data_IF_035329359721
#
_entry.id   IF_035329359721
#
_cell.length_a   1.000
_cell.length_b   1.000
_cell.length_c   1.000
_cell.angle_alpha   90.00
_cell.angle_beta   90.00
_cell.angle_gamma   90.00
#
_symmetry.space_group_name_H-M   'P 1'
#
loop_
_entity.id
_entity.type
_entity.pdbx_description
1 polymer ?
#
# COMPACT_ATOMS: atom_id res chain seq x y z
N UNK A 1 29.14 2.53 -13.89
CA UNK A 1 28.58 3.90 -14.46
C UNK A 1 29.60 4.87 -14.05
N UNK A 2 29.72 5.40 -15.42
CA UNK A 2 30.42 6.35 -15.96
C UNK A 2 30.10 7.45 -15.50
N UNK A 3 31.05 8.66 -16.09
CA UNK A 3 30.36 9.66 -15.86
C UNK A 3 29.55 10.62 -16.66
N UNK A 4 29.76 9.81 -18.25
CA UNK A 4 29.16 10.39 -19.36
C UNK A 4 27.61 9.43 -19.30
N UNK A 5 27.65 8.24 -18.57
CA UNK A 5 26.26 7.54 -18.23
C UNK A 5 25.26 8.43 -17.77
N UNK A 6 25.99 8.95 -16.61
CA UNK A 6 25.17 9.77 -15.46
C UNK A 6 24.78 11.28 -16.26
N UNK A 7 25.37 11.71 -16.74
CA UNK A 7 25.13 13.44 -17.58
C UNK A 7 23.87 13.04 -18.52
N UNK A 8 24.22 11.86 -19.49
CA UNK A 8 23.08 11.62 -20.23
C UNK A 8 21.78 11.34 -19.73
N UNK A 9 22.08 10.46 -18.60
CA UNK A 9 20.41 10.10 -17.87
C UNK A 9 19.78 11.25 -17.55
N UNK A 10 20.90 12.17 -16.92
CA UNK A 10 20.03 13.83 -16.49
C UNK A 10 19.25 14.12 -17.61
N UNK A 11 20.14 14.77 -18.87
CA UNK A 11 19.83 15.11 -20.01
C UNK A 11 18.08 14.23 -20.41
N UNK A 12 18.47 12.80 -20.36
CA UNK A 12 16.73 12.60 -20.12
C UNK A 12 16.31 12.99 -19.36
N UNK A 13 16.07 12.97 -18.38
CA UNK A 13 15.79 13.18 -17.54
C UNK A 13 14.87 14.61 -17.82
N UNK A 14 15.59 15.39 -17.86
CA UNK A 14 15.09 16.43 -17.84
C UNK A 14 14.46 16.96 -19.60
N UNK A 15 14.47 15.95 -20.43
CA UNK A 15 13.54 15.93 -21.63
C UNK A 15 12.33 15.79 -20.88
N UNK A 16 12.20 14.52 -20.26
CA UNK A 16 10.92 14.06 -19.87
C UNK A 16 10.05 14.63 -18.59
N UNK A 17 10.58 15.68 -18.29
CA UNK A 17 10.05 16.53 -17.29
C UNK A 17 9.37 17.17 -18.11
N UNK A 18 10.03 18.23 -19.47
CA UNK A 18 9.47 19.31 -20.08
C UNK A 18 8.30 18.94 -20.65
N UNK A 19 8.46 17.94 -21.33
CA UNK A 19 7.57 17.27 -22.37
C UNK A 19 6.37 17.41 -21.29
N UNK A 20 6.51 16.60 -20.04
CA UNK A 20 5.24 16.01 -18.92
C UNK A 20 4.47 17.28 -18.88
N UNK A 21 5.60 18.67 -18.54
CA UNK A 21 4.69 20.02 -17.68
C UNK A 21 4.33 20.73 -19.80
N UNK A 22 4.76 20.31 -20.49
CA UNK A 22 4.31 21.12 -21.68
C UNK A 22 2.77 20.00 -22.03
N UNK A 23 2.54 18.88 -21.28
CA UNK A 23 1.50 18.19 -21.62
C UNK A 23 0.55 18.89 -20.92
N UNK A 24 0.69 18.75 -19.19
CA UNK A 24 -0.45 19.15 -18.50
C UNK A 24 -0.94 20.82 -18.69
N UNK A 25 0.36 21.08 -19.58
CA UNK A 25 -0.53 22.96 -19.74
C UNK A 25 -1.42 22.85 -20.70
N UNK A 26 -1.45 22.11 -21.73
CA UNK A 26 -2.71 21.98 -22.43
C UNK A 26 -3.77 20.71 -22.51
N UNK A 27 -5.08 21.41 -22.15
CA UNK A 27 -5.78 20.33 -21.62
C UNK A 27 -6.13 19.36 -22.41
N UNK A 28 -6.72 19.92 -24.20
CA UNK A 28 -7.04 18.86 -25.27
C UNK A 28 -5.81 18.16 -25.53
N UNK A 29 -4.40 18.25 -25.07
CA UNK A 29 -3.35 17.61 -25.71
C UNK A 29 -3.22 16.37 -24.59
N UNK A 30 -3.56 16.74 -23.21
CA UNK A 30 -3.50 16.06 -22.55
C UNK A 30 -4.53 14.73 -22.50
N UNK A 31 -5.53 14.92 -22.67
CA UNK A 31 -6.90 14.31 -23.27
C UNK A 31 -6.76 13.33 -24.27
N UNK A 32 -6.19 13.40 -25.24
CA UNK A 32 -6.03 12.84 -26.91
C UNK A 32 -4.94 12.07 -25.72
N UNK A 33 -3.23 12.63 -25.32
CA UNK A 33 -2.95 11.52 -24.87
C UNK A 33 -3.27 10.41 -24.08
N UNK A 34 -4.34 10.71 -23.10
CA UNK A 34 -4.75 9.74 -22.45
C UNK A 34 -5.55 8.53 -23.52
N UNK A 35 -6.10 9.25 -24.05
CA UNK A 35 -6.93 8.25 -25.14
C UNK A 35 -6.28 7.15 -25.73
N UNK A 36 -4.80 7.76 -26.77
CA UNK A 36 -3.59 6.85 -27.17
C UNK A 36 -3.44 5.90 -26.31
N UNK A 37 -2.89 6.44 -24.65
CA UNK A 37 -2.58 5.33 -24.22
C UNK A 37 -3.57 3.90 -23.79
N UNK A 38 -5.14 4.72 -23.15
CA UNK A 38 -6.10 3.57 -23.58
C UNK A 38 -6.14 2.94 -24.63
N UNK A 39 -6.34 3.43 -25.71
CA UNK A 39 -6.27 2.66 -26.95
C UNK A 39 -4.91 2.10 -27.19
N UNK A 40 -4.05 2.38 -27.01
CA UNK A 40 -2.18 1.27 -26.87
C UNK A 40 -2.90 0.34 -25.55
N UNK A 41 -3.11 0.36 -24.68
CA UNK A 41 -3.36 -0.77 -23.50
C UNK A 41 -4.30 -1.96 -23.96
N UNK A 42 -5.69 -1.47 -24.46
CA UNK A 42 -6.26 -2.22 -25.00
C UNK A 42 -5.75 -3.34 -26.44
N UNK A 43 -5.29 -2.43 -27.43
CA UNK A 43 -4.52 -3.24 -28.34
C UNK A 43 -3.57 -4.24 -27.55
N UNK A 44 -2.80 -4.39 -26.82
CA UNK A 44 -1.86 -4.98 -26.04
C UNK A 44 -2.81 -6.16 -24.72
N UNK A 45 -3.88 -5.41 -24.62
CA UNK A 45 -4.65 -6.49 -24.09
C UNK A 45 -5.58 -7.77 -25.17
N UNK A 46 -5.65 -7.43 -26.21
CA UNK A 46 -5.54 -7.88 -27.15
C UNK A 46 -4.93 -8.66 -27.58
N UNK A 47 -4.37 -8.35 -27.46
CA UNK A 47 -2.36 -8.88 -28.51
C UNK A 47 -1.88 -10.03 -27.26
N UNK A 48 -2.56 -10.15 -26.39
CA UNK A 48 -2.41 -11.04 -24.89
C UNK A 48 -0.98 -10.83 -24.47
N UNK A 49 -0.46 -9.51 -24.64
CA UNK A 49 0.68 -9.02 -23.94
C UNK A 49 0.61 -8.31 -22.70
N UNK A 50 -0.61 -8.40 -22.53
CA UNK A 50 -0.86 -8.01 -20.66
C UNK A 50 -2.23 -9.01 -20.32
N UNK A 51 -1.56 -9.96 -19.28
CA UNK A 51 -2.29 -11.00 -19.26
C UNK A 51 -3.05 -10.57 -17.69
N UNK A 52 -4.28 -10.63 -17.38
CA UNK A 52 -4.71 -10.78 -15.97
C UNK A 52 -3.91 -12.03 -14.95
N UNK A 53 -4.20 -11.73 -13.53
CA UNK A 53 -3.63 -12.55 -12.90
C UNK A 53 -4.09 -13.92 -12.48
N UNK A 54 -5.14 -13.96 -13.02
CA UNK A 54 -6.10 -15.74 -13.37
C UNK A 54 -5.46 -16.15 -14.47
N UNK A 55 -4.93 -15.56 -15.51
CA UNK A 55 -4.63 -16.04 -16.63
C UNK A 55 -3.21 -16.62 -16.59
N UNK A 56 -2.49 -16.12 -15.47
CA UNK A 56 -1.13 -16.83 -15.36
C UNK A 56 -1.33 -17.95 -14.44
N UNK A 57 -0.16 -18.52 -15.07
CA UNK A 57 0.38 -20.12 -14.40
C UNK A 57 0.79 -19.91 -12.82
N UNK A 58 0.60 -20.45 -11.81
CA UNK A 58 0.54 -20.26 -10.43
C UNK A 58 2.38 -20.13 -10.07
N UNK A 59 3.14 -20.41 -10.86
CA UNK A 59 4.43 -20.22 -10.98
C UNK A 59 5.27 -18.97 -11.19
N UNK A 60 3.91 -18.17 -12.25
CA UNK A 60 4.06 -16.85 -12.69
C UNK A 60 3.86 -15.81 -11.86
N UNK A 61 2.53 -15.97 -11.17
CA UNK A 61 2.00 -16.00 -10.20
C UNK A 61 3.19 -15.60 -8.82
N UNK A 62 3.26 -16.79 -8.36
CA UNK A 62 4.22 -16.74 -7.17
C UNK A 62 5.44 -15.56 -7.51
N UNK A 63 6.41 -15.81 -8.74
CA UNK A 63 7.45 -14.99 -9.06
C UNK A 63 7.12 -13.36 -9.32
N UNK A 64 5.94 -13.12 -9.42
CA UNK A 64 4.91 -11.54 -9.20
C UNK A 64 4.85 -10.98 -8.10
N UNK A 65 4.28 -11.76 -7.12
CA UNK A 65 4.06 -11.53 -6.00
C UNK A 65 5.57 -11.54 -5.00
N UNK A 66 6.38 -12.39 -5.19
CA UNK A 66 7.47 -12.11 -4.67
C UNK A 66 8.14 -10.79 -5.07
N UNK A 67 8.16 -10.46 -6.51
CA UNK A 67 8.64 -8.88 -7.17
C UNK A 67 8.22 -8.22 -6.24
N UNK A 68 6.55 -8.13 -6.29
CA UNK A 68 5.94 -6.99 -5.55
C UNK A 68 6.18 -6.49 -3.93
N UNK A 69 6.62 -8.07 -3.31
CA UNK A 69 6.99 -8.08 -1.84
C UNK A 69 8.25 -7.22 -1.63
N UNK A 70 9.10 -7.42 -3.01
CA UNK A 70 10.11 -7.21 -2.69
C UNK A 70 10.23 -5.43 -2.62
N UNK A 71 9.67 -5.50 -3.74
CA UNK A 71 9.39 -3.36 -3.89
C UNK A 71 8.95 -3.00 -3.05
N UNK A 72 8.03 -3.42 -2.44
CA UNK A 72 7.16 -2.81 -1.16
C UNK A 72 7.86 -2.93 -0.29
N UNK A 73 8.90 -3.82 0.37
CA UNK A 73 9.95 -3.12 1.35
C UNK A 73 10.41 -2.72 1.46
N UNK A 74 11.44 -2.57 -0.45
CA UNK A 74 12.46 -1.69 -0.69
C UNK A 74 11.48 -0.64 -0.50
N UNK A 75 10.49 -0.01 -1.27
CA UNK A 75 9.89 1.07 -0.80
C UNK A 75 9.51 1.76 0.43
N UNK A 76 8.97 1.04 1.69
CA UNK A 76 8.67 0.94 3.01
C UNK A 76 10.45 1.44 3.55
N UNK A 77 11.35 0.48 3.13
CA UNK A 77 12.83 1.13 4.07
C UNK A 77 13.29 2.60 3.57
N UNK A 78 13.09 2.86 2.05
CA UNK A 78 13.39 3.91 2.10
C UNK A 78 12.86 4.90 2.59
N UNK A 79 11.18 5.00 3.06
CA UNK A 79 10.29 5.85 4.07
C UNK A 79 11.00 5.89 5.36
N UNK A 80 11.14 4.78 5.87
CA UNK A 80 11.35 4.45 7.01
C UNK A 80 12.87 5.50 7.42
N UNK A 81 13.68 5.55 6.84
CA UNK A 81 15.43 5.83 6.33
C UNK A 81 15.22 7.27 6.17
N UNK A 82 14.50 7.35 5.30
CA UNK A 82 13.48 9.42 5.23
C UNK A 82 13.00 9.92 6.34
N UNK A 83 12.54 9.02 7.52
CA UNK A 83 11.53 9.44 8.29
C UNK A 83 12.74 9.03 10.39
N UNK A 84 13.74 8.52 10.01
CA UNK A 84 14.75 8.54 10.98
C UNK A 84 15.30 9.64 11.01
N UNK A 85 14.99 10.44 12.06
CA UNK A 85 15.85 11.98 12.10
C UNK A 85 17.30 11.24 12.46
N UNK A 86 18.03 12.43 12.20
CA UNK A 86 19.35 12.28 12.54
C UNK A 86 19.50 12.41 14.34
N UNK A 87 19.13 11.68 15.19
CA UNK A 87 19.45 11.81 16.53
C UNK A 87 20.25 10.68 16.65
N UNK A 88 21.53 10.84 16.03
CA UNK A 88 23.05 10.82 16.97
C UNK A 88 23.61 11.48 17.78
N UNK A 89 23.21 11.56 19.13
CA UNK A 89 23.29 11.87 20.37
C UNK A 89 22.66 11.37 21.30
N UNK A 90 22.61 11.29 22.47
CA UNK A 90 22.21 11.06 23.50
C UNK A 90 21.23 9.78 23.13
N UNK A 91 21.78 8.48 23.28
CA UNK A 91 21.67 7.20 24.16
C UNK A 91 21.00 7.74 25.80
N UNK A 92 19.89 7.28 25.71
CA UNK A 92 19.52 6.60 27.58
C UNK A 92 19.75 5.25 27.88
N UNK A 93 20.40 4.83 28.41
CA UNK A 93 20.57 3.75 29.26
C UNK A 93 19.41 3.41 29.56
N UNK A 94 18.43 2.31 29.12
CA UNK A 94 17.81 1.52 30.26
C UNK A 94 17.31 0.25 29.72
N UNK A 95 18.02 -1.31 30.06
CA UNK A 95 17.25 -2.69 30.46
C UNK A 95 16.50 -3.17 29.18
N UNK A 96 17.12 -3.74 28.78
CA UNK A 96 17.15 -4.94 29.17
C UNK A 96 17.72 -6.47 28.53
N UNK A 97 18.71 -6.53 28.77
CA UNK A 97 19.53 -7.87 28.51
C UNK A 97 18.76 -9.45 28.98
N UNK A 98 19.42 -10.34 27.90
CA UNK A 98 18.72 -11.50 28.23
C UNK A 98 17.76 -12.02 27.46
N UNK A 99 17.66 -13.19 26.26
CA UNK A 99 18.35 -14.23 26.04
C UNK A 99 19.08 -14.54 24.33
N UNK A 100 20.23 -14.50 24.62
CA UNK A 100 20.83 -15.75 23.47
C UNK A 100 19.69 -17.16 23.68
N UNK A 101 18.91 -17.27 22.43
CA UNK A 101 18.40 -18.67 22.43
C UNK A 101 17.70 -18.77 20.69
N UNK A 102 19.41 -18.83 20.10
CA UNK A 102 19.18 -19.81 18.74
C UNK A 102 18.51 -21.17 18.92
N UNK A 103 17.28 -21.58 18.61
CA UNK A 103 17.20 -23.07 18.00
C UNK A 103 16.60 -23.06 16.55
N UNK A 104 17.61 -24.27 15.72
CA UNK A 104 17.67 -24.96 15.12
C UNK A 104 16.52 -24.71 14.01
N UNK A 105 16.93 -25.53 13.24
CA UNK A 105 16.66 -25.46 11.69
C UNK A 105 15.06 -26.70 11.65
N UNK A 106 14.18 -25.94 11.89
CA UNK A 106 13.03 -26.39 11.97
C UNK A 106 12.11 -26.17 11.28
N UNK A 107 11.70 -27.41 9.78
CA UNK A 107 10.24 -27.31 8.60
C UNK A 107 9.52 -26.26 9.24
N UNK A 108 9.28 -25.08 8.69
CA UNK A 108 8.35 -24.27 8.82
C UNK A 108 7.22 -24.81 7.56
N UNK A 109 6.56 -25.67 8.01
CA UNK A 109 5.31 -26.15 7.37
C UNK A 109 4.09 -24.87 7.57
N UNK A 110 3.64 -24.71 6.23
CA UNK A 110 2.49 -23.74 6.07
C UNK A 110 1.78 -23.19 7.32
N UNK A 111 1.20 -22.52 8.07
CA UNK A 111 0.57 -21.92 9.05
C UNK A 111 1.08 -20.01 8.87
N UNK A 112 -0.70 -19.42 8.43
CA UNK A 112 -0.85 -17.92 8.35
C UNK A 112 -0.92 -17.44 9.92
N UNK A 113 0.13 -17.38 10.55
CA UNK A 113 0.36 -16.58 11.93
C UNK A 113 -1.19 -15.67 12.27
N UNK A 114 -1.68 -16.55 13.43
CA UNK A 114 -3.02 -15.09 13.56
C UNK A 114 -3.04 -14.12 14.17
N UNK A 115 -2.15 -13.63 14.60
CA UNK A 115 -1.95 -12.00 15.08
C UNK A 115 -2.43 -11.21 13.52
N UNK A 116 -1.87 -11.35 12.41
CA UNK A 116 -2.60 -10.33 11.78
C UNK A 116 -4.04 -10.86 10.64
N UNK A 117 -4.55 -11.82 11.35
CA UNK A 117 -5.80 -11.85 11.37
C UNK A 117 -6.86 -11.16 12.53
N UNK A 118 -6.36 -11.14 13.43
CA UNK A 118 -7.25 -10.73 14.41
C UNK A 118 -7.23 -8.97 15.20
N UNK A 119 -5.87 -8.63 14.31
CA UNK A 119 -6.41 -7.17 14.23
C UNK A 119 -7.60 -6.49 13.25
N UNK A 120 -7.38 -6.81 12.24
CA UNK A 120 -9.24 -6.47 11.67
C UNK A 120 -9.90 -6.67 12.29
N UNK A 121 -10.13 -8.00 13.28
CA UNK A 121 -11.27 -8.52 13.48
C UNK A 121 -11.60 -7.66 15.04
N UNK A 122 -10.52 -7.28 15.60
CA UNK A 122 -10.76 -6.36 16.75
C UNK A 122 -11.27 -5.16 16.29
N UNK A 123 -10.94 -4.51 15.01
CA UNK A 123 -11.21 -3.21 14.47
C UNK A 123 -12.77 -3.25 14.63
N UNK A 124 -12.69 -4.11 13.84
CA UNK A 124 -14.24 -4.32 13.30
C UNK A 124 -15.21 -4.69 14.52
N UNK A 125 -15.00 -5.14 14.85
CA UNK A 125 -15.69 -5.36 16.54
C UNK A 125 -16.10 -4.07 17.37
N UNK A 126 -14.87 -3.22 17.53
CA UNK A 126 -15.17 -2.55 18.32
C UNK A 126 -16.46 -1.37 17.70
N UNK A 127 -15.91 -1.21 16.13
CA UNK A 127 -17.37 -0.79 14.91
C UNK A 127 -18.46 -1.58 15.22
N UNK A 128 -18.27 -2.28 15.55
CA UNK A 128 -20.07 -2.88 15.53
C UNK A 128 -20.31 -2.11 16.71
N UNK A 129 -19.88 -3.13 17.77
CA UNK A 129 -20.43 -2.10 19.14
C UNK A 129 -20.41 -0.99 19.48
N UNK A 130 -20.11 -0.09 18.98
CA UNK A 130 -19.93 1.70 18.63
C UNK A 130 -21.69 1.63 18.39
N UNK A 131 -21.63 1.45 16.71
CA UNK A 131 -23.10 1.48 16.57
C UNK A 131 -23.90 0.80 17.19
N UNK A 132 -23.75 -0.37 17.64
CA UNK A 132 -24.89 -1.25 18.51
C UNK A 132 -25.65 0.09 19.59
N UNK A 133 -25.29 0.60 20.03
CA UNK A 133 -25.31 1.47 21.18
C UNK A 133 -25.34 2.82 20.49
N UNK A 134 -25.16 3.42 19.89
CA UNK A 134 -25.36 4.49 19.22
C UNK A 134 -27.41 4.46 18.69
N UNK A 135 -27.05 3.14 17.78
CA UNK A 135 -28.83 2.32 17.56
C UNK A 135 -29.41 2.33 18.89
N UNK A 136 -29.00 1.87 20.47
CA UNK A 136 -30.21 1.51 21.45
C UNK A 136 -30.27 3.07 21.86
N UNK A 137 -29.31 4.20 21.90
CA UNK A 137 -29.88 5.16 22.26
C UNK A 137 -30.66 6.05 21.68
N UNK A 138 -30.88 6.28 20.65
CA UNK A 138 -31.57 6.71 19.49
C UNK A 138 -33.24 6.22 19.30
N UNK A 139 -33.11 4.57 20.08
CA UNK A 139 -34.10 4.16 19.88
C UNK A 139 -35.04 4.51 21.40
N UNK A 140 -33.97 4.71 22.36
CA UNK A 140 -34.87 5.46 23.48
C UNK A 140 -35.24 6.69 23.22
N UNK A 141 -34.11 7.58 22.92
CA UNK A 141 -34.57 9.16 22.71
C UNK A 141 -36.22 8.82 21.82
N UNK A 142 -36.14 8.47 20.49
CA UNK A 142 -37.61 7.83 19.82
C UNK A 142 -38.55 7.28 20.75
N UNK A 143 -38.56 6.45 21.83
CA UNK A 143 -39.02 6.07 22.46
C UNK A 143 -39.91 7.53 23.88
N UNK A 144 -38.71 8.16 24.15
CA UNK A 144 -39.62 9.25 24.80
C UNK A 144 -39.72 10.76 24.46
N UNK A 145 -39.35 10.71 23.20
CA UNK A 145 -40.12 11.69 22.40
C UNK A 145 -41.66 11.38 21.90
N UNK A 146 -41.96 10.47 21.69
CA UNK A 146 -43.53 9.69 21.73
C UNK A 146 -44.03 9.85 22.51
N UNK A 147 -43.70 9.52 23.99
CA UNK A 147 -44.79 9.28 25.01
C UNK A 147 -44.71 11.43 25.63
N UNK A 148 -44.00 12.24 25.10
CA UNK A 148 -43.89 13.51 25.64
C UNK A 148 -45.18 13.97 24.30
N UNK A 149 -45.41 13.46 23.02
CA UNK A 149 -46.22 13.86 22.06
C UNK A 149 -47.49 13.66 22.15
N UNK A 150 -47.61 11.95 23.27
CA UNK A 150 -48.43 11.89 23.55
C UNK A 150 -49.84 12.13 24.87
N UNK A 151 -48.75 13.39 25.32
CA UNK A 151 -49.78 14.10 26.32
C UNK A 151 -49.30 15.24 25.91
#
# INVERSE_FOLDING_TARGET
MTRESKKRGKKVKQRVRKYREALKSNLERYEEAKRLERDRYQRRKEQGKIKSINDLTPRQQRKLRKGSRARSKKSYDKKRKVQEPVQGTMRPHSMRENSMQTPTHQNISETPTSAILTSGKRRSRRNRRKMRLEIQKLKKELTTEKSKKEK
#
